data_IF_811817449609
#
_entry.id   IF_811817449609
#
_cell.length_a   1.000
_cell.length_b   1.000
_cell.length_c   1.000
_cell.angle_alpha   90.00
_cell.angle_beta   90.00
_cell.angle_gamma   90.00
#
_symmetry.space_group_name_H-M   'P 1'
#
loop_
_entity.id
_entity.type
_entity.pdbx_description
1 polymer ?
#
# COMPACT_ATOMS: atom_id res chain seq x y z
N UNK A 1 -11.16 8.06 14.16
CA UNK A 1 -11.15 8.46 12.40
C UNK A 1 -12.34 7.54 11.75
N UNK A 2 -13.11 7.83 10.65
CA UNK A 2 -14.30 7.72 11.09
C UNK A 2 -15.02 5.86 11.16
N UNK A 3 -13.91 5.12 11.48
CA UNK A 3 -14.17 3.75 11.85
C UNK A 3 -14.66 3.88 13.00
N UNK A 4 -14.16 4.58 13.79
CA UNK A 4 -14.70 4.80 15.76
C UNK A 4 -16.14 4.93 16.01
N UNK A 5 -16.58 5.76 14.65
CA UNK A 5 -18.23 6.14 15.05
C UNK A 5 -19.13 5.20 14.33
N UNK A 6 -18.93 3.92 13.51
CA UNK A 6 -19.97 2.93 13.30
C UNK A 6 -21.04 2.50 14.34
N UNK A 7 -20.51 2.70 15.28
CA UNK A 7 -21.50 1.96 16.50
C UNK A 7 -22.67 3.22 17.22
N UNK A 8 -22.15 4.20 16.55
CA UNK A 8 -22.45 5.73 17.33
C UNK A 8 -23.95 6.43 16.06
N UNK A 9 -23.75 5.60 15.11
CA UNK A 9 -24.90 5.87 13.90
C UNK A 9 -25.36 4.78 12.94
N UNK A 10 -26.71 4.53 12.51
CA UNK A 10 -27.43 3.54 11.72
C UNK A 10 -27.06 3.09 10.92
N UNK A 11 -25.51 3.87 9.74
CA UNK A 11 -25.02 3.04 8.84
C UNK A 11 -23.86 4.06 8.77
N UNK A 12 -22.68 4.18 8.10
CA UNK A 12 -21.57 4.56 6.87
C UNK A 12 -21.82 5.91 6.64
N UNK A 13 -22.93 6.00 6.34
CA UNK A 13 -23.77 7.17 5.30
C UNK A 13 -24.22 8.06 6.17
N UNK A 14 -25.01 7.67 7.49
CA UNK A 14 -25.63 8.43 8.51
C UNK A 14 -24.24 9.11 8.97
N UNK A 15 -23.16 8.26 8.97
CA UNK A 15 -22.17 9.39 10.51
C UNK A 15 -21.55 10.26 8.87
N UNK A 16 -21.38 10.14 7.79
CA UNK A 16 -20.69 10.86 6.87
C UNK A 16 -21.64 11.63 6.53
N UNK A 17 -22.83 11.79 6.34
CA UNK A 17 -23.52 12.67 6.74
C UNK A 17 -23.29 13.97 7.23
N UNK A 18 -23.55 13.22 8.49
CA UNK A 18 -23.30 13.84 10.22
C UNK A 18 -22.40 14.32 10.30
N UNK A 19 -21.07 13.99 9.72
CA UNK A 19 -19.52 14.78 9.63
C UNK A 19 -19.65 15.87 8.58
N UNK A 20 -20.22 15.65 7.55
CA UNK A 20 -19.87 16.48 6.83
C UNK A 20 -20.98 17.73 6.88
N UNK A 21 -21.95 17.47 7.78
CA UNK A 21 -22.70 18.77 7.63
C UNK A 21 -21.57 19.27 9.31
N UNK A 22 -20.79 18.84 10.05
CA UNK A 22 -20.14 19.28 10.80
C UNK A 22 -19.05 20.58 10.42
N UNK A 23 -18.42 19.71 9.22
CA UNK A 23 -17.19 20.77 8.23
C UNK A 23 -18.16 21.47 7.45
N UNK A 24 -19.20 21.71 7.12
CA UNK A 24 -19.80 22.57 5.78
C UNK A 24 -19.41 22.09 4.84
N UNK A 25 -19.64 20.55 4.65
CA UNK A 25 -19.71 20.12 3.13
C UNK A 25 -20.85 19.55 2.81
N UNK A 26 -20.55 18.88 1.69
CA UNK A 26 -22.32 17.87 1.29
C UNK A 26 -21.42 16.24 1.85
N UNK A 27 -22.73 15.47 1.87
CA UNK A 27 -22.19 13.75 2.57
C UNK A 27 -21.30 13.16 1.00
N UNK A 28 -21.94 13.50 0.02
CA UNK A 28 -21.08 13.18 -1.30
C UNK A 28 -19.23 13.42 -1.57
N UNK A 29 -18.92 15.19 -1.12
CA UNK A 29 -17.92 15.59 -1.04
C UNK A 29 -17.29 14.92 -0.11
N UNK A 30 -17.45 14.10 1.07
CA UNK A 30 -16.91 14.05 2.16
C UNK A 30 -16.60 12.20 1.73
N UNK A 31 -17.73 11.63 1.23
CA UNK A 31 -17.28 10.20 1.13
C UNK A 31 -16.48 10.10 -0.28
N UNK A 32 -16.25 10.74 -1.15
CA UNK A 32 -15.28 11.06 -2.42
C UNK A 32 -13.79 10.97 -1.29
N UNK A 33 -14.04 12.01 -0.39
CA UNK A 33 -12.58 11.98 0.39
C UNK A 33 -12.38 10.85 1.10
N UNK A 34 -12.88 10.08 1.79
CA UNK A 34 -13.03 8.81 2.49
C UNK A 34 -12.44 7.95 1.80
N UNK A 35 -13.21 7.84 0.38
CA UNK A 35 -12.60 6.64 -0.70
C UNK A 35 -11.37 6.78 -0.98
N UNK A 36 -10.75 7.93 -1.34
CA UNK A 36 -9.76 8.04 -1.98
C UNK A 36 -8.88 7.77 -1.01
N UNK A 37 -8.86 8.38 0.38
CA UNK A 37 -8.06 8.23 1.79
C UNK A 37 -7.96 6.45 2.03
N UNK A 38 -9.12 5.62 1.79
CA UNK A 38 -9.36 4.35 1.57
C UNK A 38 -8.21 3.56 0.88
N UNK A 39 -8.11 4.44 -0.63
CA UNK A 39 -7.39 3.33 -1.73
C UNK A 39 -6.16 3.90 -1.54
N UNK A 40 -6.08 5.29 -1.21
CA UNK A 40 -4.52 5.83 -0.69
C UNK A 40 -3.76 4.97 0.05
N UNK A 41 -4.52 4.50 1.21
CA UNK A 41 -3.97 4.16 2.59
C UNK A 41 -3.28 2.66 2.15
N UNK A 42 -4.39 1.60 0.96
CA UNK A 42 -4.02 0.36 0.54
C UNK A 42 -2.59 0.24 -0.72
N UNK A 43 -2.10 1.64 -1.56
CA UNK A 43 -1.68 1.84 -2.49
C UNK A 43 -0.29 1.84 -1.43
N UNK A 44 -0.39 2.34 -0.37
CA UNK A 44 0.49 2.57 0.79
C UNK A 44 1.41 1.50 1.54
N UNK A 45 -0.23 1.23 2.10
CA UNK A 45 0.32 -0.30 2.69
C UNK A 45 1.32 -1.24 1.67
N UNK A 46 0.87 -1.45 0.37
CA UNK A 46 1.25 -2.36 -1.00
C UNK A 46 2.77 -1.84 -1.19
N UNK A 47 3.32 -0.66 -1.53
CA UNK A 47 4.26 -0.05 -1.40
C UNK A 47 5.37 -0.42 -0.60
N UNK A 48 5.09 -0.07 0.65
CA UNK A 48 6.09 -0.72 1.54
C UNK A 48 6.01 -1.67 1.80
N UNK A 49 5.07 -3.18 1.42
CA UNK A 49 5.28 -4.55 1.16
C UNK A 49 6.06 -4.71 0.64
N UNK A 50 5.57 -4.30 -0.42
CA UNK A 50 6.98 -4.40 -1.95
C UNK A 50 8.39 -3.92 -1.26
N UNK A 51 8.95 -2.60 -1.04
CA UNK A 51 9.96 -2.77 -1.15
C UNK A 51 10.42 -3.56 0.72
N UNK A 52 9.66 -4.00 1.42
CA UNK A 52 10.28 -4.76 2.49
C UNK A 52 10.50 -6.07 1.75
N UNK A 53 9.51 -6.68 0.93
CA UNK A 53 9.65 -8.17 0.38
C UNK A 53 11.21 -8.12 -0.36
N UNK A 54 11.58 -7.00 -1.32
CA UNK A 54 12.69 -6.27 -2.26
C UNK A 54 13.51 -6.55 -2.03
N UNK A 55 13.61 -5.38 -1.07
CA UNK A 55 14.80 -4.73 -0.60
C UNK A 55 15.21 -5.38 0.70
N UNK A 56 14.52 -6.06 1.89
CA UNK A 56 14.76 -6.30 3.41
C UNK A 56 14.76 -7.82 3.27
N UNK A 57 13.70 -8.64 2.77
CA UNK A 57 13.15 -9.53 3.01
C UNK A 57 14.33 -10.38 3.04
N UNK A 58 14.95 -11.73 3.89
CA UNK A 58 16.09 -12.26 3.60
C UNK A 58 15.54 -13.94 3.30
N UNK A 59 16.11 -14.52 2.18
CA UNK A 59 15.47 -15.77 1.63
C UNK A 59 16.45 -16.65 1.82
N UNK A 60 16.31 -18.06 2.58
CA UNK A 60 17.38 -19.07 2.48
C UNK A 60 17.80 -19.64 1.50
N UNK A 61 16.75 -19.95 0.58
CA UNK A 61 16.57 -20.60 -0.76
C UNK A 61 17.57 -20.08 -1.57
N UNK A 62 17.90 -18.77 -1.51
CA UNK A 62 18.82 -17.41 -2.83
C UNK A 62 20.05 -17.27 -2.16
N UNK A 63 20.37 -18.26 -0.90
CA UNK A 63 21.63 -17.59 -0.26
C UNK A 63 21.47 -16.34 1.49
N UNK A 64 20.19 -16.67 1.80
CA UNK A 64 19.68 -14.97 2.74
C UNK A 64 20.51 -14.00 2.44
N UNK A 65 20.16 -13.61 0.99
CA UNK A 65 20.09 -12.28 0.72
C UNK A 65 18.71 -11.22 0.10
N UNK A 66 18.41 -10.54 0.23
CA UNK A 66 17.24 -9.99 -0.54
C UNK A 66 16.89 -10.37 -1.96
N UNK A 67 15.86 -10.68 -2.58
CA UNK A 67 14.98 -10.58 -3.94
C UNK A 67 16.33 -9.64 -5.28
N UNK A 68 15.80 -8.51 -5.07
CA UNK A 68 16.46 -7.34 -5.40
C UNK A 68 18.08 -7.57 -6.07
N UNK A 69 18.59 -8.18 -4.85
CA UNK A 69 20.36 -8.24 -5.21
C UNK A 69 20.78 -9.68 -5.70
N UNK A 70 20.03 -10.65 -5.39
CA UNK A 70 20.04 -11.78 -6.15
C UNK A 70 19.33 -11.87 -7.76
N UNK A 71 18.15 -11.02 -8.18
CA UNK A 71 18.42 -10.25 -9.55
C UNK A 71 19.36 -9.90 -10.15
N UNK A 72 19.98 -8.85 -9.39
CA UNK A 72 21.16 -8.49 -9.79
C UNK A 72 22.37 -9.04 -10.48
N UNK A 73 22.26 -9.94 -9.23
CA UNK A 73 23.77 -10.85 -9.48
C UNK A 73 23.01 -11.95 -10.74
N UNK A 74 22.07 -12.39 -10.92
CA UNK A 74 21.83 -12.97 -12.45
C UNK A 74 22.11 -12.25 -13.45
N UNK A 75 21.47 -11.04 -13.19
CA UNK A 75 21.95 -10.37 -14.50
C UNK A 75 23.33 -10.00 -14.82
N UNK A 76 23.89 -9.29 -13.47
CA UNK A 76 25.11 -9.46 -13.94
C UNK A 76 26.06 -10.99 -14.55
N UNK A 77 25.49 -12.17 -13.68
CA UNK A 77 26.29 -13.20 -14.37
C UNK A 77 26.36 -13.28 -15.83
N UNK A 78 24.66 -13.57 -16.45
CA UNK A 78 24.50 -13.16 -17.27
C UNK A 78 24.86 -12.39 -18.84
N UNK A 79 25.27 -11.38 -18.24
CA UNK A 79 25.91 -10.34 -18.74
C UNK A 79 27.22 -10.30 -19.24
N UNK A 80 28.08 -11.36 -17.71
CA UNK A 80 29.52 -11.95 -18.26
C UNK A 80 29.61 -12.72 -19.03
N UNK A 81 28.34 -13.42 -19.12
CA UNK A 81 28.80 -14.98 -20.10
C UNK A 81 28.43 -14.38 -21.23
N UNK A 82 27.51 -13.63 -21.46
CA UNK A 82 27.27 -13.17 -23.03
C UNK A 82 28.61 -12.93 -23.46
N UNK A 83 29.23 -11.66 -22.96
CA UNK A 83 30.45 -11.06 -23.29
C UNK A 83 31.59 -12.12 -23.16
N UNK A 84 31.68 -13.33 -23.06
CA UNK A 84 32.76 -13.98 -22.79
C UNK A 84 32.73 -15.15 -24.02
N UNK A 85 31.54 -15.11 -24.82
CA UNK A 85 31.13 -16.01 -26.12
C UNK A 85 31.40 -15.35 -27.14
#
# INVERSE_FOLDING_TARGET
>A
MVLDHEREHPSRWAAITSIAAKIGCTGQTLNEWVKKAEVEAVEFATLEWVDWFNNRRLLAPIGNIPPAEAEARHYALLEETAMAA
#
